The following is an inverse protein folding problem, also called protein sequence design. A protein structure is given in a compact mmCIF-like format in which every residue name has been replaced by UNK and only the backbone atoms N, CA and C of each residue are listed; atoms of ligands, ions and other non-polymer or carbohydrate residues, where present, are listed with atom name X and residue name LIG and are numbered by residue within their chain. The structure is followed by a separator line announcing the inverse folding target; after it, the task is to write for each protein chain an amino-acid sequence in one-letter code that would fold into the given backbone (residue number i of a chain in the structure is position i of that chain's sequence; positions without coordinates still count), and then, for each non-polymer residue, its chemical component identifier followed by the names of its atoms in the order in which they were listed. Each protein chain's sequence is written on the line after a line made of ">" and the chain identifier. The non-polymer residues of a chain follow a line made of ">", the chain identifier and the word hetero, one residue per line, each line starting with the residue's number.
data_IF_969287762100
#
_entry.id   IF_969287762100
#
_cell.length_a   1.000
_cell.length_b   1.000
_cell.length_c   1.000
_cell.angle_alpha   90.00
_cell.angle_beta   90.00
_cell.angle_gamma   90.00
#
_symmetry.space_group_name_H-M   'P 1'
#
loop_
_entity.id
_entity.type
_entity.pdbx_description
1 polymer ?
#
# COMPACT_ATOMS: atom_id res chain seq x y z
N UNK A 1 -46.89 -24.00 -46.51
CA UNK A 1 -46.19 -25.02 -46.87
C UNK A 1 -45.38 -24.25 -47.86
N UNK A 2 -43.94 -23.77 -47.46
CA UNK A 2 -42.85 -24.51 -46.16
C UNK A 2 -41.79 -23.99 -45.90
N UNK A 3 -40.81 -24.79 -45.29
CA UNK A 3 -39.73 -23.68 -44.17
C UNK A 3 -38.67 -24.14 -45.28
N UNK A 4 -37.79 -23.08 -45.38
CA UNK A 4 -36.48 -24.14 -44.48
C UNK A 4 -35.72 -22.32 -44.41
N UNK A 5 -34.78 -22.30 -43.12
CA UNK A 5 -33.70 -21.54 -42.32
C UNK A 5 -32.19 -21.34 -43.01
N UNK A 6 -31.92 -20.41 -42.30
CA UNK A 6 -30.45 -20.06 -42.18
C UNK A 6 -29.29 -19.77 -43.08
N UNK A 7 -28.90 -18.13 -42.51
CA UNK A 7 -27.58 -17.99 -42.00
C UNK A 7 -26.54 -17.58 -42.83
N UNK A 8 -26.12 -16.39 -42.80
CA UNK A 8 -24.72 -15.92 -42.78
C UNK A 8 -23.70 -16.13 -43.75
N UNK A 9 -23.01 -14.55 -44.36
CA UNK A 9 -22.36 -14.06 -45.26
C UNK A 9 -21.18 -13.97 -44.49
N UNK A 10 -20.11 -14.50 -45.86
CA UNK A 10 -18.59 -14.02 -46.35
C UNK A 10 -17.57 -13.65 -44.97
N UNK A 11 -16.30 -13.94 -44.78
CA UNK A 11 -15.33 -14.05 -46.27
C UNK A 11 -14.62 -12.70 -45.38
N UNK A 12 -13.07 -12.69 -44.91
CA UNK A 12 -11.93 -13.05 -45.97
C UNK A 12 -10.66 -12.34 -45.32
N UNK A 13 -9.14 -13.10 -45.07
CA UNK A 13 -8.24 -12.74 -45.71
C UNK A 13 -6.91 -13.13 -44.89
N UNK A 14 -5.61 -13.73 -45.55
CA UNK A 14 -5.00 -14.54 -45.25
C UNK A 14 -3.22 -13.05 -45.25
N UNK A 15 -2.57 -13.71 -44.06
CA UNK A 15 -1.31 -12.55 -44.45
C UNK A 15 -0.31 -13.49 -43.09
N UNK A 16 0.69 -14.25 -44.56
CA UNK A 16 1.74 -14.41 -44.14
C UNK A 16 2.74 -12.93 -44.64
N UNK A 17 3.58 -12.54 -43.49
CA UNK A 17 4.89 -12.17 -43.16
C UNK A 17 6.07 -11.84 -42.15
N UNK A 18 6.92 -12.05 -42.24
CA UNK A 18 8.60 -12.40 -41.38
C UNK A 18 9.01 -11.37 -40.98
N UNK A 19 9.63 -11.61 -39.50
CA UNK A 19 11.08 -10.69 -39.33
C UNK A 19 11.08 -10.66 -37.96
N UNK A 20 12.46 -10.67 -36.95
CA UNK A 20 12.94 -9.86 -36.24
C UNK A 20 13.03 -9.33 -35.01
N UNK A 21 13.38 -9.95 -33.67
CA UNK A 21 14.60 -9.62 -32.75
C UNK A 21 14.63 -8.19 -31.97
N UNK A 22 13.58 -7.69 -31.28
CA UNK A 22 13.89 -6.52 -30.30
C UNK A 22 14.02 -7.19 -28.97
N UNK A 23 14.82 -6.80 -27.67
CA UNK A 23 14.96 -7.30 -26.41
C UNK A 23 13.68 -7.22 -25.63
N UNK A 24 12.71 -7.88 -25.39
CA UNK A 24 11.44 -7.41 -23.88
C UNK A 24 12.21 -7.17 -23.01
N UNK A 25 12.26 -6.01 -22.70
CA UNK A 25 12.99 -5.60 -21.07
C UNK A 25 11.60 -6.05 -20.04
N UNK A 26 12.28 -7.06 -19.28
CA UNK A 26 11.67 -7.53 -18.37
C UNK A 26 11.67 -7.05 -17.24
N UNK A 27 9.71 -6.66 -17.19
CA UNK A 27 8.93 -5.65 -16.15
C UNK A 27 8.74 -6.64 -15.24
N UNK A 28 10.02 -6.96 -14.04
CA UNK A 28 9.51 -7.94 -13.16
C UNK A 28 8.53 -7.61 -12.01
N UNK A 29 7.17 -7.75 -12.41
CA UNK A 29 5.99 -7.56 -11.61
C UNK A 29 7.03 -8.74 -10.25
N UNK A 30 7.39 -8.45 -8.89
CA UNK A 30 7.85 -9.86 -8.20
C UNK A 30 6.61 -10.11 -7.24
N UNK A 31 6.50 -11.33 -7.94
CA UNK A 31 5.57 -12.27 -7.20
C UNK A 31 6.54 -12.76 -5.62
N UNK A 32 5.78 -11.90 -4.44
CA UNK A 32 6.50 -12.22 -3.24
C UNK A 32 6.21 -13.14 -2.66
N UNK A 33 7.25 -14.27 -2.91
CA UNK A 33 7.17 -15.59 -1.78
C UNK A 33 7.18 -15.43 -0.49
N UNK A 34 6.87 -15.40 0.48
CA UNK A 34 7.28 -15.27 1.64
C UNK A 34 7.54 -16.54 2.29
N UNK A 35 9.12 -16.07 3.30
CA UNK A 35 10.06 -17.60 3.53
C UNK A 35 9.56 -17.71 5.32
N UNK A 36 9.17 -19.15 5.36
CA UNK A 36 8.22 -19.61 6.68
C UNK A 36 8.56 -19.50 8.30
N UNK A 37 9.90 -18.54 8.42
CA UNK A 37 10.73 -18.47 9.90
C UNK A 37 10.41 -17.08 9.84
N UNK A 38 9.25 -17.18 10.57
CA UNK A 38 7.92 -15.83 11.03
C UNK A 38 8.38 -14.51 10.48
N UNK A 39 7.55 -14.77 9.44
CA UNK A 39 7.69 -13.15 8.49
C UNK A 39 7.25 -12.29 8.79
N UNK A 40 8.09 -11.22 9.49
CA UNK A 40 7.45 -9.83 10.24
C UNK A 40 7.01 -9.05 9.21
N UNK A 41 5.78 -8.39 9.14
CA UNK A 41 4.73 -7.91 8.06
C UNK A 41 5.82 -6.88 7.08
N UNK A 42 5.49 -6.99 5.52
CA UNK A 42 6.70 -6.44 5.04
C UNK A 42 6.61 -4.80 5.22
N UNK A 43 8.07 -4.54 5.29
CA UNK A 43 8.02 -3.09 5.31
C UNK A 43 9.20 -2.75 4.32
N UNK A 44 8.96 -1.20 4.35
CA UNK A 44 10.10 -0.21 3.47
C UNK A 44 11.31 0.13 4.03
N UNK A 45 12.40 -1.01 3.85
CA UNK A 45 13.52 -0.33 4.34
C UNK A 45 14.51 0.90 3.80
N UNK A 46 15.14 1.70 3.69
CA UNK A 46 16.28 2.43 3.33
C UNK A 46 16.98 2.96 3.98
N UNK A 47 18.21 2.94 3.70
CA UNK A 47 19.37 3.87 5.00
C UNK A 47 19.36 3.42 5.67
N UNK A 48 19.20 2.42 5.98
CA UNK A 48 18.99 1.25 7.92
C UNK A 48 17.57 2.38 8.48
N UNK A 49 16.90 2.83 7.73
CA UNK A 49 15.52 3.02 8.29
C UNK A 49 14.26 2.45 7.59
N UNK A 50 13.22 2.55 8.52
CA UNK A 50 12.38 2.19 7.99
C UNK A 50 10.86 3.02 8.07
N UNK A 51 10.49 2.35 6.81
CA UNK A 51 8.84 3.41 6.59
C UNK A 51 7.80 3.56 7.81
N UNK A 52 7.25 4.66 8.71
CA UNK A 52 6.00 4.67 9.66
C UNK A 52 5.18 4.96 9.12
N UNK A 53 3.84 4.76 8.87
CA UNK A 53 2.99 5.71 8.37
C UNK A 53 2.12 6.27 9.91
N UNK A 54 1.65 7.52 9.59
CA UNK A 54 1.38 7.86 10.39
C UNK A 54 0.34 9.30 10.14
N UNK A 55 -0.92 10.02 10.89
CA UNK A 55 -1.65 11.23 10.34
C UNK A 55 -1.06 12.17 11.25
N UNK A 56 0.13 13.03 10.50
CA UNK A 56 -0.04 14.33 11.55
C UNK A 56 -0.77 15.26 11.75
N UNK A 57 -1.69 15.70 10.79
CA UNK A 57 -2.84 16.85 11.23
C UNK A 57 -4.09 16.41 12.06
N UNK A 58 -4.71 17.43 12.43
CA UNK A 58 -5.75 17.35 13.63
C UNK A 58 -7.55 16.12 12.42
N UNK A 59 -7.45 15.82 13.41
CA UNK A 59 -8.78 14.89 13.10
C UNK A 59 -9.04 13.55 13.69
N UNK A 60 -8.88 12.45 12.61
CA UNK A 60 -8.32 11.42 13.63
C UNK A 60 -7.55 10.33 13.11
N UNK A 61 -6.97 9.41 13.88
CA UNK A 61 -5.54 9.23 13.38
C UNK A 61 -5.85 8.20 12.43
N UNK A 62 -4.30 7.79 11.58
CA UNK A 62 -4.26 6.69 11.55
C UNK A 62 -4.45 5.25 12.00
N UNK A 63 -3.37 4.73 12.62
CA UNK A 63 -3.16 3.75 13.35
C UNK A 63 -4.11 4.14 14.87
N UNK A 64 -4.39 5.06 15.04
CA UNK A 64 -5.03 5.21 16.52
C UNK A 64 -6.39 5.05 16.23
N UNK A 65 -6.73 5.16 14.89
CA UNK A 65 -8.17 4.45 15.09
C UNK A 65 -8.61 2.86 14.62
N UNK A 66 -8.22 2.64 13.59
CA UNK A 66 -7.96 1.07 12.96
C UNK A 66 -6.92 0.08 13.69
N UNK A 67 -5.85 0.92 14.38
CA UNK A 67 -5.82 -0.16 15.74
C UNK A 67 -4.51 -1.53 15.30
N UNK A 68 -4.01 -1.50 13.45
CA UNK A 68 -3.85 -2.69 12.89
C UNK A 68 -2.12 -2.37 12.34
N UNK A 69 -1.30 -3.19 13.29
CA UNK A 69 -0.34 -2.71 13.30
C UNK A 69 0.58 -3.11 11.72
N UNK A 70 0.06 -4.10 10.93
CA UNK A 70 0.42 -4.15 9.43
C UNK A 70 0.21 -2.88 8.91
N UNK A 71 -0.58 -2.18 8.71
CA UNK A 71 -0.69 -0.67 8.40
C UNK A 71 -0.03 0.17 8.59
N UNK A 72 0.81 0.02 9.43
CA UNK A 72 2.01 1.38 10.17
C UNK A 72 2.85 0.98 8.85
N UNK A 73 3.33 -0.27 8.31
CA UNK A 73 4.39 -0.67 7.44
C UNK A 73 4.01 -1.38 5.82
N UNK A 74 2.95 -0.65 5.96
CA UNK A 74 2.34 -1.50 4.68
C UNK A 74 3.09 -0.55 3.07
N UNK A 75 3.88 -1.00 2.78
CA UNK A 75 4.57 -0.48 1.47
C UNK A 75 3.91 0.28 0.39
N UNK A 76 3.02 -0.92 -0.17
CA UNK A 76 2.22 -0.09 -1.24
C UNK A 76 1.73 1.16 -0.92
N UNK A 77 0.87 1.44 0.41
CA UNK A 77 0.52 2.78 1.26
C UNK A 77 1.72 3.62 1.65
N UNK A 78 3.02 3.09 1.39
CA UNK A 78 4.18 3.91 1.71
C UNK A 78 4.38 4.84 0.21
N UNK A 79 4.56 3.82 -0.77
CA UNK A 79 4.43 3.78 -2.01
C UNK A 79 3.55 5.59 -2.51
N UNK A 80 2.45 5.00 -2.13
CA UNK A 80 1.48 5.68 -2.59
C UNK A 80 1.91 6.66 -2.24
N UNK A 81 1.81 6.93 -0.70
CA UNK A 81 2.07 8.83 0.17
C UNK A 81 3.56 9.29 -0.86
N UNK A 82 4.46 8.10 -1.06
CA UNK A 82 5.67 9.04 -2.10
C UNK A 82 5.33 9.35 -3.39
N UNK A 83 4.36 8.82 -3.79
CA UNK A 83 4.03 9.71 -4.85
C UNK A 83 2.08 10.64 -5.15
N UNK A 84 2.24 11.42 -3.79
CA UNK A 84 0.83 12.36 -3.74
C UNK A 84 -0.29 11.55 -3.66
N UNK A 85 -0.29 10.51 -3.76
CA UNK A 85 -1.76 9.92 -4.12
C UNK A 85 -2.81 10.32 -3.49
N UNK A 86 -3.92 10.06 -3.76
CA UNK A 86 -5.29 10.25 -3.23
C UNK A 86 -5.27 9.64 -1.71
N UNK A 87 -5.68 10.24 -0.54
CA UNK A 87 -6.36 9.17 0.37
C UNK A 87 -7.81 8.37 -0.27
N UNK A 88 -8.24 8.73 -1.10
CA UNK A 88 -9.16 8.07 -1.59
C UNK A 88 -8.41 6.41 -2.15
N UNK A 89 -7.75 6.59 -2.70
CA UNK A 89 -7.05 5.46 -3.26
C UNK A 89 -6.43 5.10 -2.12
N UNK A 90 -6.08 5.07 -1.41
CA UNK A 90 -5.08 4.06 -0.19
C UNK A 90 -6.39 3.58 0.72
N UNK A 91 -7.57 4.51 0.48
CA UNK A 91 -9.02 3.84 1.17
C UNK A 91 -9.33 2.61 0.11
N UNK A 92 -9.02 2.90 -1.37
CA UNK A 92 -9.94 1.43 -1.98
C UNK A 92 -8.89 0.44 -2.00
N UNK A 93 -7.41 0.58 -1.77
CA UNK A 93 -6.62 -0.44 -1.50
C UNK A 93 -6.75 -0.97 -0.74
N UNK A 94 -6.85 -0.27 0.67
CA UNK A 94 -7.21 -1.21 2.19
C UNK A 94 -8.84 -1.92 2.07
N UNK A 95 -9.71 -1.57 0.98
CA UNK A 95 -10.49 -2.06 0.99
C UNK A 95 -10.50 -3.25 0.49
N UNK A 96 -9.90 -2.93 -1.22
CA UNK A 96 -9.23 -4.03 -1.74
C UNK A 96 -8.77 -5.47 -0.78
N UNK A 97 -7.80 -5.07 0.32
CA UNK A 97 -7.15 -6.15 0.96
C UNK A 97 -7.89 -6.90 1.98
N UNK A 98 -9.17 -6.01 2.04
CA UNK A 98 -10.61 -6.70 3.11
C UNK A 98 -10.07 -6.32 4.76
N UNK A 99 -9.11 -5.34 4.64
CA UNK A 99 -9.04 -4.42 5.90
C UNK A 99 -10.16 -4.08 6.33
N UNK A 100 -11.51 -3.85 5.62
CA UNK A 100 -12.64 -3.35 6.00
C UNK A 100 -13.04 -1.98 6.66
N UNK A 101 -14.05 -2.41 7.25
CA UNK A 101 -14.99 -1.35 8.23
C UNK A 101 -14.18 -0.35 9.11
N UNK A 102 -12.81 -1.37 9.40
CA UNK A 102 -11.97 -0.94 10.28
C UNK A 102 -11.17 0.47 10.00
N UNK A 103 -11.01 0.54 8.53
CA UNK A 103 -10.22 1.65 8.06
C UNK A 103 -11.12 2.31 7.40
N UNK A 104 -11.61 4.02 7.81
CA UNK A 104 -12.49 4.70 7.26
C UNK A 104 -11.66 5.53 6.04
N UNK A 105 -12.84 5.99 5.17
CA UNK A 105 -11.76 6.90 4.03
C UNK A 105 -11.39 7.90 4.77
N UNK A 106 -12.22 8.73 5.58
CA UNK A 106 -11.81 10.04 6.29
C UNK A 106 -9.95 9.99 7.21
N UNK A 107 -9.53 8.91 7.45
CA UNK A 107 -8.35 8.55 8.15
C UNK A 107 -7.27 8.39 7.35
N UNK A 108 -7.34 7.91 5.93
CA UNK A 108 -6.69 7.71 4.39
C UNK A 108 -6.12 9.52 3.95
N UNK A 109 -6.37 10.14 4.16
CA UNK A 109 -6.28 11.76 3.99
C UNK A 109 -5.23 12.37 4.57
N UNK A 110 -4.29 12.78 4.19
CA UNK A 110 -3.04 13.25 4.52
C UNK A 110 -2.10 12.65 5.05
N UNK A 111 -1.77 11.63 5.33
CA UNK A 111 -0.96 10.44 5.39
C UNK A 111 0.39 11.05 5.54
N UNK A 112 1.50 10.92 6.24
CA UNK A 112 2.84 10.85 5.86
C UNK A 112 3.48 9.57 6.69
N UNK A 113 5.17 9.94 5.94
CA UNK A 113 5.95 8.88 6.63
C UNK A 113 7.39 9.27 7.37
N UNK A 114 7.38 8.41 8.79
CA UNK A 114 8.76 8.80 9.56
C UNK A 114 9.90 8.12 9.06
N UNK A 115 10.46 8.33 8.51
CA UNK A 115 12.03 7.38 8.77
C UNK A 115 12.71 6.82 10.22
N UNK A 116 12.34 5.64 10.73
CA UNK A 116 12.73 5.69 11.83
C UNK A 116 13.47 4.23 12.30
N UNK A 117 15.25 4.12 12.68
CA UNK A 117 16.04 3.53 12.40
C UNK A 117 15.39 2.05 13.12
N UNK A 118 16.05 0.95 12.11
CA UNK A 118 15.71 -0.01 12.37
C UNK A 118 16.04 -1.07 13.37
N UNK A 119 16.94 -0.32 14.50
CA UNK A 119 17.29 -0.57 15.95
C UNK A 119 16.89 0.39 16.87
N UNK A 120 15.91 1.33 16.41
CA UNK A 120 15.14 2.21 17.32
C UNK A 120 13.37 1.79 17.72
N UNK A 121 13.13 1.52 19.10
CA UNK A 121 11.72 1.51 19.61
C UNK A 121 11.13 2.60 19.58
N UNK A 122 9.86 2.95 19.15
CA UNK A 122 9.14 3.86 18.68
C UNK A 122 7.66 3.67 19.56
N UNK A 123 6.99 4.84 19.50
CA UNK A 123 5.00 4.72 20.21
C UNK A 123 4.63 5.44 19.07
N UNK A 124 3.20 5.11 18.71
CA UNK A 124 2.30 6.07 18.47
C UNK A 124 1.92 6.81 19.50
N UNK A 125 2.15 8.48 19.67
CA UNK A 125 1.18 9.12 20.36
C UNK A 125 0.66 9.84 19.39
N UNK A 126 -0.97 10.30 20.31
CA UNK A 126 -2.36 10.75 19.63
C UNK A 126 -2.65 11.62 20.71
N UNK A 127 -2.69 12.64 19.93
CA UNK A 127 -3.53 14.08 20.79
C UNK A 127 -4.48 14.78 20.12
N UNK A 128 -5.84 14.56 20.15
CA UNK A 128 -6.98 15.56 18.79
C UNK A 128 -6.59 15.46 17.89
N UNK A 129 -6.76 13.35 17.26
CA UNK A 129 -6.46 13.16 16.23
C UNK A 129 -5.03 12.92 15.38
N UNK A 130 -4.33 13.95 15.87
CA UNK A 130 -2.83 14.20 15.11
C UNK A 130 -2.20 13.40 16.16
N UNK A 131 -1.41 12.04 15.21
CA UNK A 131 -0.34 11.54 15.29
C UNK A 131 1.22 12.05 15.39
N UNK A 132 2.02 11.51 16.18
CA UNK A 132 3.43 11.45 16.46
C UNK A 132 4.31 10.49 16.40
N UNK A 133 4.98 10.22 15.66
CA UNK A 133 6.23 8.91 16.01
C UNK A 133 6.83 9.31 16.93
N UNK A 134 6.85 9.20 18.16
CA UNK A 134 7.81 9.05 19.26
C UNK A 134 8.60 8.06 19.36
N UNK A 135 10.42 8.10 19.18
CA UNK A 135 11.47 7.87 19.34
C UNK A 135 11.87 7.34 20.92
N UNK A 136 11.85 5.94 21.23
CA UNK A 136 12.52 5.59 22.53
C UNK A 136 13.16 6.36 22.92
N UNK A 137 14.44 6.83 22.30
CA UNK A 137 15.65 7.43 22.46
C UNK A 137 15.42 8.74 23.22
N UNK A 138 14.23 9.48 21.96
CA UNK A 138 13.93 11.32 21.92
C UNK A 138 13.09 10.99 23.79
N UNK A 139 12.04 10.30 23.94
CA UNK A 139 10.84 9.90 24.91
C UNK A 139 11.47 10.65 26.33
N UNK A 140 11.20 11.86 26.97
CA UNK A 140 12.14 11.93 28.23
C UNK A 140 10.56 11.68 29.58
N UNK A 141 11.26 10.93 30.66
CA UNK A 141 10.35 10.65 31.58
C UNK A 141 10.82 11.49 32.69
N UNK A 142 10.45 11.71 33.92
CA UNK A 142 10.78 12.21 34.97
C UNK A 142 10.38 11.30 35.85
N UNK A 143 11.63 11.38 37.01
CA UNK A 143 11.43 10.54 37.96
C UNK A 143 10.07 11.44 39.52
N UNK A 144 9.75 10.66 39.73
CA UNK A 144 8.31 11.48 41.25
C UNK A 144 9.52 11.67 42.47
#
# INVERSE_FOLDING_TARGET
>A
MEKDLSSSVHLELGIKKKRKSGQETEVSHGHFIPNPRIARAPRVIRDGKVAVIYQPHHGLGWYSEHKIEALLFAPEIVFMIEQEESGSKVYEYCRSMKYGWSVMDTICHGLNIKWVPVSEEFRIHESDGRETVVLKSTDQWFTA
#
